data_IF_529998141418
#
_entry.id   IF_529998141418
#
_cell.length_a   1.000
_cell.length_b   1.000
_cell.length_c   1.000
_cell.angle_alpha   90.00
_cell.angle_beta   90.00
_cell.angle_gamma   90.00
#
_symmetry.space_group_name_H-M   'P 1'
#
loop_
_entity.id
_entity.type
_entity.pdbx_description
1 polymer ?
#
# COMPACT_ATOMS: atom_id res chain seq x y z
N UNK A 1 -48.03 37.73 -35.91
CA UNK A 1 -46.95 37.25 -35.27
C UNK A 1 -46.84 36.29 -34.69
N UNK A 2 -46.21 35.43 -35.47
CA UNK A 2 -46.11 33.95 -34.66
C UNK A 2 -44.60 33.93 -33.52
N UNK A 3 -44.83 34.30 -32.65
CA UNK A 3 -43.95 33.92 -31.72
C UNK A 3 -43.27 32.31 -32.25
N UNK A 4 -42.25 32.22 -32.31
CA UNK A 4 -41.58 31.13 -32.45
C UNK A 4 -40.54 30.90 -30.87
N UNK A 5 -41.04 30.18 -30.27
CA UNK A 5 -40.82 29.92 -28.75
C UNK A 5 -39.43 28.61 -29.06
N UNK A 6 -38.46 28.52 -29.39
CA UNK A 6 -37.47 27.69 -29.54
C UNK A 6 -37.01 27.33 -28.14
N UNK A 7 -37.38 26.30 -28.05
CA UNK A 7 -36.78 25.34 -26.50
C UNK A 7 -35.53 24.57 -27.04
N UNK A 8 -34.71 25.49 -25.93
CA UNK A 8 -33.43 24.60 -26.13
C UNK A 8 -33.33 23.73 -25.04
N UNK A 9 -32.68 22.22 -25.72
CA UNK A 9 -32.95 21.44 -25.36
C UNK A 9 -31.45 21.29 -24.57
N UNK A 10 -31.03 21.71 -23.57
CA UNK A 10 -29.72 21.68 -22.91
C UNK A 10 -29.54 20.24 -22.32
N UNK A 11 -28.99 19.60 -23.23
CA UNK A 11 -28.08 18.01 -23.06
C UNK A 11 -27.24 18.24 -22.21
N UNK A 12 -27.90 18.06 -20.95
CA UNK A 12 -26.28 17.81 -20.08
C UNK A 12 -26.25 16.50 -20.12
N UNK A 13 -24.86 16.28 -20.88
CA UNK A 13 -24.57 14.99 -20.69
C UNK A 13 -23.35 14.82 -19.49
N UNK A 14 -24.18 14.10 -18.49
CA UNK A 14 -23.69 13.58 -17.59
C UNK A 14 -22.79 12.49 -17.38
N UNK A 15 -21.46 12.80 -18.17
CA UNK A 15 -20.08 11.62 -18.16
C UNK A 15 -20.36 11.46 -16.77
N UNK A 16 -20.66 10.89 -16.51
CA UNK A 16 -20.54 9.46 -14.93
C UNK A 16 -19.42 8.76 -15.25
N UNK A 17 -18.47 9.62 -15.13
CA UNK A 17 -17.32 8.78 -15.08
C UNK A 17 -16.84 8.06 -13.88
N UNK A 18 -16.85 6.97 -14.04
CA UNK A 18 -17.03 6.33 -12.79
C UNK A 18 -15.45 6.32 -12.21
N UNK A 19 -15.71 7.02 -11.71
CA UNK A 19 -14.51 7.50 -10.11
C UNK A 19 -14.00 6.87 -9.53
N UNK A 20 -12.54 6.33 -10.52
CA UNK A 20 -11.39 5.45 -9.88
C UNK A 20 -10.69 6.46 -8.19
N UNK A 21 -11.14 5.97 -7.25
CA UNK A 21 -10.46 6.36 -5.91
C UNK A 21 -9.48 5.95 -5.88
N UNK A 22 -8.15 6.89 -5.35
CA UNK A 22 -7.18 6.82 -4.85
C UNK A 22 -6.96 6.99 -3.52
N UNK A 23 -6.48 6.03 -2.34
CA UNK A 23 -5.96 6.52 -1.03
C UNK A 23 -4.77 5.94 -0.65
N UNK A 24 -4.41 6.63 0.29
CA UNK A 24 -2.95 7.14 0.48
C UNK A 24 -3.01 7.39 1.99
N UNK A 25 -2.47 5.99 2.93
CA UNK A 25 -3.91 6.55 4.37
C UNK A 25 -2.15 6.15 5.29
N UNK A 26 -1.61 7.45 5.92
CA UNK A 26 -0.95 6.80 6.96
C UNK A 26 -1.07 6.15 8.13
N UNK A 27 -2.82 6.20 8.28
CA UNK A 27 -2.96 5.52 9.56
C UNK A 27 -3.07 4.14 8.80
N UNK A 28 -3.17 3.62 8.18
CA UNK A 28 -3.04 1.90 7.40
C UNK A 28 -1.87 1.72 7.48
N UNK A 29 -0.70 2.66 6.87
CA UNK A 29 0.68 2.04 7.29
C UNK A 29 0.78 1.86 8.32
N UNK A 30 0.78 2.70 9.61
CA UNK A 30 0.84 2.70 11.00
C UNK A 30 0.07 1.39 11.73
N UNK A 31 -1.03 1.14 11.16
CA UNK A 31 -1.76 0.02 11.59
C UNK A 31 -0.77 -1.39 11.09
N UNK A 32 -0.41 -1.70 9.97
CA UNK A 32 -0.02 -2.60 9.32
C UNK A 32 1.87 -3.14 10.15
N UNK A 33 2.44 -1.09 10.10
CA UNK A 33 3.27 -1.85 11.11
C UNK A 33 3.40 -1.79 12.33
N UNK A 34 2.35 -1.48 13.50
CA UNK A 34 2.12 -1.80 14.67
C UNK A 34 1.56 -3.66 14.52
N UNK A 35 1.01 -4.15 13.60
CA UNK A 35 0.66 -5.38 13.53
C UNK A 35 2.35 -6.22 13.53
N UNK A 36 3.22 -5.74 12.95
CA UNK A 36 4.46 -6.09 12.58
C UNK A 36 4.86 -6.52 13.98
N UNK A 37 5.00 -5.48 14.63
CA UNK A 37 5.80 -5.60 16.03
C UNK A 37 4.73 -6.31 16.93
N UNK A 38 3.47 -5.97 16.80
CA UNK A 38 2.75 -7.23 17.66
C UNK A 38 3.23 -8.72 17.17
N UNK A 39 3.34 -9.39 16.39
CA UNK A 39 3.69 -10.40 15.33
C UNK A 39 5.10 -10.20 16.15
N UNK A 40 6.53 -9.41 16.10
CA UNK A 40 7.21 -9.72 16.29
C UNK A 40 7.80 -9.84 18.30
N UNK A 41 7.01 -9.69 18.78
CA UNK A 41 6.63 -9.91 20.12
C UNK A 41 5.94 -10.78 20.74
N UNK A 42 4.89 -11.88 19.80
CA UNK A 42 4.53 -12.97 20.22
C UNK A 42 5.64 -14.03 19.45
N UNK A 43 6.33 -13.71 19.28
CA UNK A 43 7.73 -14.53 18.74
C UNK A 43 8.81 -14.34 19.40
N UNK A 44 8.50 -13.70 20.59
CA UNK A 44 10.10 -13.34 21.37
C UNK A 44 10.89 -12.40 21.04
N UNK A 45 10.47 -12.00 19.79
CA UNK A 45 11.29 -10.88 19.35
C UNK A 45 10.80 -9.61 20.08
N UNK A 46 12.35 -8.48 19.59
CA UNK A 46 12.16 -6.80 20.13
C UNK A 46 10.96 -6.35 19.15
N UNK A 47 10.32 -5.64 19.24
CA UNK A 47 9.48 -4.67 19.05
C UNK A 47 10.57 -3.65 17.68
N UNK A 48 10.22 -3.12 16.77
CA UNK A 48 10.78 -2.23 16.11
C UNK A 48 10.41 -0.64 16.84
N UNK A 49 11.38 -0.02 17.19
CA UNK A 49 11.22 1.42 17.74
C UNK A 49 10.64 2.94 16.66
N UNK A 50 11.23 2.53 15.81
CA UNK A 50 11.28 3.27 15.10
C UNK A 50 10.38 3.53 13.48
N UNK A 51 9.08 4.14 13.47
CA UNK A 51 8.39 4.34 12.34
C UNK A 51 8.88 5.04 11.56
N UNK A 52 9.87 5.47 10.50
CA UNK A 52 10.22 6.09 9.86
C UNK A 52 9.38 6.71 8.32
N UNK A 53 9.55 8.35 8.54
CA UNK A 53 8.06 8.88 7.88
C UNK A 53 9.58 9.69 6.75
N UNK A 54 10.44 9.69 6.35
CA UNK A 54 11.45 10.20 5.68
C UNK A 54 11.47 9.81 4.07
N UNK A 55 12.84 10.24 3.94
CA UNK A 55 12.84 9.10 2.76
C UNK A 55 13.06 8.01 2.56
N UNK A 56 13.14 6.90 3.46
CA UNK A 56 12.75 5.82 2.92
C UNK A 56 11.34 5.64 2.98
N UNK A 57 10.40 6.55 3.66
CA UNK A 57 9.08 6.17 3.72
C UNK A 57 8.31 6.60 1.98
N UNK A 58 9.57 7.90 1.67
CA UNK A 58 8.85 8.59 -0.05
C UNK A 58 9.34 6.96 -1.22
N UNK A 59 10.87 6.67 -0.40
CA UNK A 59 11.00 5.34 -1.39
C UNK A 59 9.67 4.00 -1.42
N UNK A 60 9.30 3.90 -0.07
CA UNK A 60 8.23 2.80 -0.13
C UNK A 60 6.94 3.40 -0.84
N UNK A 61 7.04 4.73 -1.00
CA UNK A 61 5.48 4.94 -1.42
C UNK A 61 5.85 4.96 -2.88
N UNK A 62 7.04 5.33 -3.73
CA UNK A 62 7.19 5.32 -4.88
C UNK A 62 6.85 3.85 -5.68
N UNK A 63 7.56 2.55 -4.68
CA UNK A 63 7.55 1.16 -4.79
C UNK A 63 5.77 0.87 -4.66
N UNK A 64 5.11 1.64 -3.97
CA UNK A 64 3.94 1.32 -4.03
C UNK A 64 2.98 1.94 -5.18
N UNK A 65 3.19 3.14 -5.82
CA UNK A 65 3.12 3.96 -7.06
C UNK A 65 3.45 3.12 -8.31
N UNK A 66 4.25 2.35 -8.36
CA UNK A 66 4.96 1.38 -9.34
C UNK A 66 3.95 0.23 -9.06
N UNK A 67 3.82 -0.05 -8.50
CA UNK A 67 2.61 -1.51 -8.39
C UNK A 67 0.91 -1.13 -8.29
N UNK A 68 0.88 -0.23 -8.40
CA UNK A 68 -0.58 0.46 -8.39
C UNK A 68 -1.42 0.20 -9.57
N UNK A 69 -0.93 0.46 -10.56
CA UNK A 69 -1.39 0.34 -12.05
C UNK A 69 -2.34 -1.00 -11.93
N UNK A 70 -2.80 -1.46 -13.02
CA UNK A 70 -4.02 -2.39 -13.02
C UNK A 70 -2.64 -3.43 -13.57
N UNK A 71 -2.38 -2.89 -14.85
CA UNK A 71 -1.36 -3.92 -15.53
C UNK A 71 0.18 -3.65 -15.17
N UNK A 72 0.63 -3.11 -14.11
CA UNK A 72 1.34 -3.17 -13.34
C UNK A 72 2.30 -4.80 -12.96
N UNK A 73 3.41 -4.77 -13.55
CA UNK A 73 4.46 -6.36 -13.22
C UNK A 73 4.88 -6.19 -11.95
N UNK A 74 4.62 -7.32 -10.97
CA UNK A 74 4.91 -7.73 -9.81
C UNK A 74 6.31 -8.18 -9.22
N UNK A 75 7.31 -7.52 -9.67
CA UNK A 75 8.28 -7.07 -9.19
C UNK A 75 9.10 -6.53 -7.89
N UNK A 76 10.09 -6.77 -7.34
CA UNK A 76 10.67 -5.88 -6.47
C UNK A 76 11.29 -4.97 -7.12
N UNK A 77 12.04 -3.97 -6.04
CA UNK A 77 12.53 -3.22 -6.91
C UNK A 77 14.00 -3.26 -7.18
N UNK A 78 14.25 -2.55 -8.09
CA UNK A 78 15.74 -2.76 -9.11
C UNK A 78 16.72 -2.16 -7.64
N UNK A 79 17.73 -3.57 -8.06
CA UNK A 79 18.84 -3.17 -7.19
C UNK A 79 19.71 -2.15 -6.79
N UNK A 80 19.68 -1.07 -7.56
CA UNK A 80 20.26 0.07 -7.73
C UNK A 80 20.03 1.14 -7.18
N UNK A 81 18.51 1.02 -7.18
CA UNK A 81 17.48 1.47 -5.57
C UNK A 81 17.57 1.25 -4.58
N UNK A 82 17.54 0.51 -4.54
CA UNK A 82 17.47 -0.66 -3.34
C UNK A 82 19.12 0.05 -2.46
N UNK A 83 20.06 0.15 -2.63
CA UNK A 83 21.09 0.37 -1.87
C UNK A 83 21.13 1.34 -1.02
N UNK A 84 20.38 1.98 -0.48
CA UNK A 84 20.20 3.23 0.22
C UNK A 84 19.25 1.95 1.30
N UNK A 85 18.46 1.47 1.44
CA UNK A 85 17.04 0.75 1.97
C UNK A 85 16.92 -0.45 2.01
N UNK A 86 18.19 -1.42 1.84
CA UNK A 86 18.01 -3.25 1.11
C UNK A 86 18.41 -3.36 2.01
N UNK A 87 18.41 -3.56 3.23
CA UNK A 87 17.85 -4.62 4.24
C UNK A 87 17.13 -5.69 4.08
N UNK A 88 15.97 -4.87 3.65
CA UNK A 88 14.66 -6.06 3.32
C UNK A 88 13.86 -5.32 2.50
N UNK A 89 13.14 -5.86 1.81
CA UNK A 89 11.99 -5.44 1.04
C UNK A 89 10.84 -6.35 0.97
N UNK A 90 9.78 -6.29 1.86
CA UNK A 90 8.18 -7.28 1.44
C UNK A 90 7.41 -6.17 1.25
N UNK A 91 6.78 -6.92 -0.40
CA UNK A 91 5.95 -6.19 -1.50
C UNK A 91 4.51 -6.87 -1.40
N UNK A 92 3.38 -6.39 -1.38
CA UNK A 92 2.36 -7.01 -1.15
C UNK A 92 1.44 -6.41 -2.43
N UNK A 93 0.62 -6.76 -2.86
CA UNK A 93 -0.62 -6.63 -3.78
C UNK A 93 -1.58 -7.21 -4.09
N UNK A 94 -2.71 -6.85 -3.97
CA UNK A 94 -4.36 -7.58 -3.81
C UNK A 94 -5.13 -6.81 -5.07
N UNK A 95 -5.44 -7.53 -6.12
CA UNK A 95 -6.54 -7.06 -7.00
C UNK A 95 -7.73 -8.31 -6.97
N UNK A 96 -8.41 -7.11 -6.77
CA UNK A 96 -9.96 -7.96 -7.16
C UNK A 96 -10.69 -7.53 -8.00
N UNK A 97 -11.84 -8.07 -8.81
CA UNK A 97 -13.07 -7.52 -9.66
C UNK A 97 -13.97 -8.29 -9.36
N UNK A 98 -15.22 -7.74 -8.42
CA UNK A 98 -16.01 -8.35 -8.37
C UNK A 98 -17.57 -8.08 -8.76
N UNK A 99 -18.28 -8.32 -9.53
CA UNK A 99 -19.25 -7.30 -9.81
C UNK A 99 -20.49 -7.04 -8.91
N UNK A 100 -20.52 -7.68 -7.63
CA UNK A 100 -21.13 -7.12 -6.55
C UNK A 100 -20.27 -7.27 -5.22
N UNK A 101 -20.46 -6.42 -3.98
CA UNK A 101 -20.16 -6.37 -3.26
C UNK A 101 -18.72 -6.37 -2.77
N UNK A 102 -17.85 -6.12 -3.60
CA UNK A 102 -16.44 -5.67 -2.78
C UNK A 102 -15.72 -6.36 -1.39
N UNK A 103 -15.58 -6.87 -0.51
CA UNK A 103 -15.39 -6.83 1.05
C UNK A 103 -14.04 -6.03 1.55
N UNK A 104 -13.42 -5.66 0.54
CA UNK A 104 -12.35 -4.78 0.31
C UNK A 104 -12.37 -2.92 0.30
N UNK A 105 -13.55 -3.09 -0.72
CA UNK A 105 -14.32 -2.16 -0.45
C UNK A 105 -15.13 -1.32 0.45
N UNK A 106 -15.98 -2.32 1.13
CA UNK A 106 -16.79 -2.34 2.30
C UNK A 106 -16.03 -2.16 3.83
N UNK A 107 -14.41 -2.69 3.52
CA UNK A 107 -13.55 -2.38 4.82
C UNK A 107 -13.44 -0.76 4.74
N UNK A 108 -12.97 -0.61 3.21
CA UNK A 108 -12.55 1.09 3.14
C UNK A 108 -13.39 1.71 3.88
N UNK A 109 -14.80 1.82 2.95
CA UNK A 109 -15.79 2.88 3.04
C UNK A 109 -16.62 2.69 4.70
N UNK A 110 -16.20 1.68 5.26
CA UNK A 110 -16.81 1.26 6.76
C UNK A 110 -15.55 2.09 7.89
N UNK A 111 -14.44 2.36 7.30
CA UNK A 111 -13.21 2.29 7.97
C UNK A 111 -12.69 1.61 8.76
N UNK A 112 -12.42 -0.06 8.71
CA UNK A 112 -12.12 -1.22 8.92
C UNK A 112 -10.92 -1.47 8.47
N UNK A 113 -9.95 -0.54 8.41
CA UNK A 113 -8.77 -0.37 7.91
C UNK A 113 -7.92 -1.92 8.58
N UNK A 114 -8.43 -2.07 9.70
CA UNK A 114 -7.33 -2.97 10.35
C UNK A 114 -7.50 -4.71 9.70
N UNK A 115 -8.96 -4.79 9.42
CA UNK A 115 -8.79 -5.94 8.54
C UNK A 115 -7.59 -5.77 7.23
N UNK A 116 -8.13 -5.00 6.75
CA UNK A 116 -6.61 -4.59 5.67
C UNK A 116 -5.62 -4.83 5.88
N UNK A 117 -5.20 -3.97 7.03
CA UNK A 117 -3.53 -4.27 7.93
C UNK A 117 -3.59 -5.88 8.05
N UNK A 118 -4.48 -6.34 8.51
CA UNK A 118 -4.08 -8.21 8.81
C UNK A 118 -3.81 -8.43 8.01
N UNK A 119 -4.84 -8.48 6.70
CA UNK A 119 -4.29 -9.31 5.31
C UNK A 119 -2.59 -9.22 4.88
N UNK A 120 -2.44 -7.80 5.38
CA UNK A 120 -1.25 -7.29 4.36
C UNK A 120 -0.40 -8.17 5.44
N UNK A 121 -0.44 -8.22 6.81
CA UNK A 121 0.68 -8.75 7.58
C UNK A 121 0.75 -10.24 7.53
N UNK A 122 -0.65 -10.94 7.51
CA UNK A 122 -1.15 -12.48 7.40
C UNK A 122 -0.10 -13.11 6.08
N UNK A 123 -0.06 -12.41 4.78
CA UNK A 123 -0.15 -12.82 3.47
C UNK A 123 2.16 -12.64 3.63
N UNK A 124 2.56 -11.56 4.53
CA UNK A 124 4.12 -11.65 4.69
C UNK A 124 4.49 -12.95 5.47
N UNK A 125 3.58 -13.15 6.87
CA UNK A 125 4.24 -13.90 7.62
C UNK A 125 3.67 -14.81 7.19
N UNK A 126 2.84 -15.83 5.96
CA UNK A 126 3.02 -16.50 5.48
C UNK A 126 3.97 -17.16 4.01
N UNK A 127 4.71 -15.95 3.85
CA UNK A 127 5.81 -16.30 3.06
C UNK A 127 7.01 -16.22 3.87
N UNK A 128 7.82 -17.57 3.61
CA UNK A 128 9.03 -17.45 4.34
C UNK A 128 10.37 -16.92 4.16
N UNK A 129 10.28 -16.21 2.86
CA UNK A 129 11.26 -14.96 2.74
C UNK A 129 10.54 -13.77 2.96
N UNK A 130 9.72 -13.44 3.50
CA UNK A 130 8.67 -11.85 3.82
C UNK A 130 9.24 -12.50 5.20
N UNK A 131 8.48 -13.05 6.20
CA UNK A 131 8.70 -13.67 7.47
C UNK A 131 10.11 -13.26 7.79
N UNK A 132 11.24 -14.49 7.04
CA UNK A 132 12.88 -13.89 7.54
C UNK A 132 13.03 -12.61 7.18
N UNK A 133 12.41 -11.96 6.53
CA UNK A 133 12.99 -10.30 6.77
C UNK A 133 12.47 -9.98 7.79
N UNK A 134 11.35 -9.68 7.83
CA UNK A 134 10.60 -8.91 9.02
C UNK A 134 11.12 -9.38 10.91
N UNK A 135 11.73 -10.78 10.72
CA UNK A 135 12.27 -11.27 11.92
C UNK A 135 13.32 -11.28 12.26
N UNK A 136 14.43 -10.25 11.35
CA UNK A 136 15.51 -9.99 11.52
C UNK A 136 15.63 -9.08 12.98
N UNK A 137 16.58 -9.45 13.73
CA UNK A 137 17.05 -8.53 15.05
C UNK A 137 17.50 -7.37 15.17
N UNK A 138 17.81 -6.62 13.96
CA UNK A 138 19.29 -5.59 14.20
C UNK A 138 18.40 -4.41 13.72
N UNK A 139 17.31 -4.10 13.08
CA UNK A 139 16.27 -3.16 12.44
C UNK A 139 16.07 -2.33 14.13
N UNK A 140 16.55 -1.43 13.53
CA UNK A 140 16.11 0.24 14.40
C UNK A 140 15.08 0.94 13.72
N UNK A 141 15.12 1.06 12.62
CA UNK A 141 14.03 2.07 11.88
C UNK A 141 13.43 0.98 10.64
N UNK A 142 12.23 1.12 10.22
CA UNK A 142 11.35 0.73 9.52
C UNK A 142 10.42 1.22 9.45
N UNK A 143 9.92 1.30 7.47
CA UNK A 143 8.68 2.00 7.44
C UNK A 143 7.76 0.79 6.42
N UNK A 144 6.39 1.36 6.51
CA UNK A 144 5.42 1.32 5.75
C UNK A 144 4.71 1.85 4.59
N UNK A 145 4.58 1.74 3.59
CA UNK A 145 3.56 2.67 2.77
C UNK A 145 2.16 1.52 1.81
N UNK A 146 1.31 2.03 1.78
CA UNK A 146 -0.05 1.41 1.23
C UNK A 146 -0.64 2.78 -0.01
N UNK A 147 -1.18 1.84 -0.62
CA UNK A 147 -1.69 2.79 -1.63
C UNK A 147 -2.96 1.88 -1.83
N UNK A 148 -4.52 2.21 -2.22
CA UNK A 148 -5.37 1.46 -2.20
C UNK A 148 -6.12 2.40 -3.76
N UNK A 149 -6.34 1.40 -4.42
CA UNK A 149 -7.17 2.06 -5.70
C UNK A 149 -8.54 1.27 -6.00
N UNK A 150 -9.66 2.03 -5.91
CA UNK A 150 -10.68 1.21 -5.80
C UNK A 150 -12.05 2.04 -7.05
N UNK A 151 -12.69 1.26 -7.56
CA UNK A 151 -14.18 1.88 -8.36
C UNK A 151 -15.62 0.94 -7.20
N UNK A 152 -16.22 2.02 -7.10
CA UNK A 152 -17.47 1.30 -6.58
C UNK A 152 -18.29 0.52 -7.61
N UNK A 153 -18.39 0.91 -8.85
CA UNK A 153 -19.34 1.35 -9.52
C UNK A 153 -18.97 -0.72 -10.38
N UNK A 154 -17.88 -0.53 -10.56
CA UNK A 154 -17.23 -1.70 -11.33
C UNK A 154 -16.50 -2.68 -10.73
N UNK A 155 -16.46 -2.95 -9.25
CA UNK A 155 -16.21 -3.61 -8.05
C UNK A 155 -14.39 -3.60 -8.27
N UNK A 156 -14.35 -3.34 -9.12
CA UNK A 156 -12.58 -2.86 -8.88
C UNK A 156 -11.99 -2.02 -7.54
N UNK A 157 -11.18 -3.12 -7.14
CA UNK A 157 -10.38 -2.61 -5.89
C UNK A 157 -8.62 -3.41 -5.86
N UNK A 158 -7.36 -2.48 -6.35
CA UNK A 158 -6.50 -2.81 -5.72
C UNK A 158 -5.62 -2.11 -4.47
N UNK A 159 -4.90 -2.89 -4.00
CA UNK A 159 -4.13 -2.69 -2.96
C UNK A 159 -2.63 -2.56 -3.33
N UNK A 160 -1.63 -1.88 -2.75
CA UNK A 160 -0.70 -2.10 -3.26
C UNK A 160 0.16 -1.76 -1.66
N UNK A 161 1.01 -2.46 -1.10
CA UNK A 161 1.70 -2.34 0.26
C UNK A 161 3.16 -2.32 0.08
N UNK A 162 4.11 -1.98 0.99
CA UNK A 162 5.76 -1.88 0.57
C UNK A 162 6.06 -1.99 2.09
N UNK A 163 6.77 -2.56 2.82
CA UNK A 163 7.66 -2.67 3.83
C UNK A 163 9.11 -2.76 3.44
N UNK A 164 10.01 -1.52 4.26
CA UNK A 164 11.38 -1.28 4.25
C UNK A 164 11.76 -1.33 5.58
N UNK A 165 13.13 -1.84 5.31
CA UNK A 165 14.26 -1.23 6.35
C UNK A 165 15.45 -0.75 5.85
N UNK A 166 15.77 0.16 6.83
CA UNK A 166 17.23 0.44 6.59
C UNK A 166 18.32 0.06 7.38
N UNK A 167 19.19 -0.44 6.51
CA UNK A 167 20.59 -1.26 7.07
C UNK A 167 21.89 -0.34 7.38
N UNK A 168 21.96 -0.29 8.63
CA UNK A 168 22.91 0.67 9.17
C UNK A 168 24.68 -0.02 8.65
N UNK A 169 24.74 -0.87 8.23
CA UNK A 169 25.90 -1.44 7.77
C UNK A 169 26.21 -1.26 6.59
N UNK A 170 24.98 -1.17 5.76
CA UNK A 170 25.47 -0.55 4.46
C UNK A 170 25.90 0.60 4.62
N UNK A 171 25.80 1.99 5.39
CA UNK A 171 25.62 2.94 5.08
C UNK A 171 27.27 3.44 5.70
N UNK A 172 27.57 2.59 6.21
CA UNK A 172 29.33 2.30 6.73
C UNK A 172 30.30 1.61 6.07
N UNK A 173 29.56 0.44 5.10
CA UNK A 173 30.85 -0.14 4.26
C UNK A 173 30.66 1.11 3.29
N UNK A 174 30.43 2.35 2.92
CA UNK A 174 30.11 3.02 1.36
C UNK A 174 30.69 4.34 2.00
N UNK A 175 31.04 4.50 3.60
CA UNK A 175 31.57 5.72 3.91
C UNK A 175 33.20 5.97 4.03
N UNK A 176 34.11 4.63 3.92
CA UNK A 176 35.39 4.50 3.73
C UNK A 176 35.93 4.36 2.29
#
# INVERSE_FOLDING_TARGET
MKNLITTVFLVLSFNSFSQEVEIKSAELDKMVWDKINERLVSIGKKPIVEFEQGEMKNFSTRVCETLIPANAEFRHSPNDSICKYSGGECIYTNTTTSNNENTYIQYVENNNLEAIAKDIVDAWVSSESHRVAISKDWYDSTTVSTIIRYNKKTGYFKLAAAWHEEDDLWQNAFKN
#
